data_IF_974850403807
#
_entry.id   IF_974850403807
#
_cell.length_a   1.000
_cell.length_b   1.000
_cell.length_c   1.000
_cell.angle_alpha   90.00
_cell.angle_beta   90.00
_cell.angle_gamma   90.00
#
_symmetry.space_group_name_H-M   'P 1'
#
loop_
_entity.id
_entity.type
_entity.pdbx_description
1 polymer ?
#
# COMPACT_ATOMS: atom_id res chain seq x y z
N UNK A 1 10.96 58.25 -4.99
CA UNK A 1 11.54 57.09 -4.31
C UNK A 1 10.30 56.39 -3.40
N UNK A 2 9.91 55.40 -3.22
CA UNK A 2 8.99 54.51 -2.72
C UNK A 2 8.37 53.54 -4.30
N UNK A 3 8.30 52.58 -4.68
CA UNK A 3 8.35 51.67 -3.66
C UNK A 3 9.16 50.11 -3.99
N UNK A 4 10.07 49.43 -3.75
CA UNK A 4 10.04 47.98 -3.89
C UNK A 4 9.61 47.02 -3.01
N UNK A 5 8.27 46.56 -3.79
CA UNK A 5 7.87 45.21 -2.87
C UNK A 5 7.74 43.94 -3.91
N UNK A 6 8.49 43.35 -3.07
CA UNK A 6 8.28 41.82 -2.90
C UNK A 6 6.81 41.20 -3.30
N UNK A 7 6.67 40.53 -4.26
CA UNK A 7 5.81 39.41 -4.29
C UNK A 7 6.29 38.29 -4.16
N UNK A 8 6.51 37.44 -3.18
CA UNK A 8 7.04 36.43 -2.50
C UNK A 8 5.14 35.13 -3.33
N UNK A 9 5.60 34.15 -3.84
CA UNK A 9 4.81 32.73 -3.50
C UNK A 9 3.85 32.23 -4.60
N UNK A 10 4.58 31.34 -5.16
CA UNK A 10 4.02 29.90 -5.03
C UNK A 10 4.90 28.85 -5.97
N UNK A 11 5.47 27.99 -4.80
CA UNK A 11 5.32 26.62 -4.33
C UNK A 11 5.59 25.73 -5.02
N UNK A 12 6.88 25.39 -5.26
CA UNK A 12 7.61 24.32 -5.26
C UNK A 12 8.58 23.73 -3.87
N UNK A 13 8.26 22.85 -3.51
CA UNK A 13 9.34 22.18 -2.54
C UNK A 13 10.31 22.01 -2.72
N UNK A 14 11.41 22.52 -2.41
CA UNK A 14 12.86 22.13 -2.91
C UNK A 14 13.51 20.58 -2.72
N UNK A 15 13.79 19.93 -3.31
CA UNK A 15 14.74 18.71 -3.12
C UNK A 15 14.39 18.11 -1.87
N UNK A 16 15.01 19.18 -0.99
CA UNK A 16 14.85 18.22 0.62
C UNK A 16 14.27 17.92 0.83
N UNK A 17 12.70 18.59 0.58
CA UNK A 17 11.57 18.84 1.63
C UNK A 17 11.16 17.55 1.01
N UNK A 18 11.11 16.93 -0.63
CA UNK A 18 10.84 16.04 -0.92
C UNK A 18 11.33 14.48 -0.66
N UNK A 19 12.95 14.68 0.21
CA UNK A 19 13.66 13.45 0.23
C UNK A 19 12.83 13.32 1.89
N UNK A 20 12.64 14.23 2.71
CA UNK A 20 12.35 14.36 3.46
C UNK A 20 10.93 13.71 3.63
N UNK A 21 9.97 13.81 2.84
CA UNK A 21 8.41 13.08 2.69
C UNK A 21 8.75 12.03 2.29
N UNK A 22 9.69 11.90 1.41
CA UNK A 22 10.03 10.39 0.80
C UNK A 22 10.20 9.31 1.90
N UNK A 23 11.08 10.06 3.02
CA UNK A 23 11.41 9.30 4.13
C UNK A 23 10.18 9.08 4.96
N UNK A 24 9.47 9.95 5.21
CA UNK A 24 8.20 10.09 6.07
C UNK A 24 7.55 8.56 5.96
N UNK A 25 6.89 8.87 4.32
CA UNK A 25 5.83 7.71 3.93
C UNK A 25 6.67 6.48 4.16
N UNK A 26 7.67 6.02 3.78
CA UNK A 26 8.94 4.93 3.76
C UNK A 26 8.96 4.05 5.19
N UNK A 27 8.88 5.20 6.42
CA UNK A 27 9.28 5.06 7.59
C UNK A 27 7.39 4.21 8.80
N UNK A 28 6.87 4.70 7.57
CA UNK A 28 5.04 4.46 8.27
C UNK A 28 4.83 3.02 8.24
N UNK A 29 5.27 2.17 7.50
CA UNK A 29 4.96 1.01 6.78
C UNK A 29 6.01 -0.17 7.44
N UNK A 30 6.93 -0.40 7.99
CA UNK A 30 7.91 -1.04 8.76
C UNK A 30 8.01 -0.56 10.02
N UNK A 31 7.78 0.86 10.23
CA UNK A 31 7.13 1.03 12.34
C UNK A 31 6.10 0.08 12.62
N UNK A 32 5.37 0.12 11.95
CA UNK A 32 4.00 -0.65 12.32
C UNK A 32 4.44 -2.15 13.20
N UNK A 33 4.90 -3.09 11.91
CA UNK A 33 5.05 -4.47 12.44
C UNK A 33 6.08 -4.38 13.60
N UNK A 34 7.13 -3.38 13.32
CA UNK A 34 7.71 -3.63 14.11
C UNK A 34 7.58 -2.96 16.06
N UNK A 35 6.45 -2.18 15.98
CA UNK A 35 6.12 -1.93 17.35
C UNK A 35 5.25 -2.94 17.97
N UNK A 36 3.92 -3.36 16.57
CA UNK A 36 3.56 -5.21 17.14
C UNK A 36 4.40 -6.17 18.12
N UNK A 37 5.28 -6.19 17.24
CA UNK A 37 6.28 -7.77 17.54
C UNK A 37 6.61 -7.22 19.14
N UNK A 38 7.44 -5.47 19.01
CA UNK A 38 8.05 -5.79 20.65
C UNK A 38 6.45 -5.19 21.67
N UNK A 39 5.38 -4.79 21.45
CA UNK A 39 4.35 -5.10 22.56
C UNK A 39 4.07 -6.27 22.79
N UNK A 40 4.11 -6.93 21.93
CA UNK A 40 4.22 -8.76 22.04
C UNK A 40 4.80 -9.30 22.94
N UNK A 41 6.44 -8.67 22.54
CA UNK A 41 7.43 -9.16 23.68
C UNK A 41 7.17 -8.56 25.05
N UNK A 42 6.52 -7.33 25.34
CA UNK A 42 6.24 -6.78 26.67
C UNK A 42 5.46 -7.80 27.55
N UNK A 43 4.54 -8.11 26.77
CA UNK A 43 2.59 -8.67 27.11
C UNK A 43 3.66 -9.92 27.73
N UNK A 44 4.37 -10.70 26.92
CA UNK A 44 5.04 -11.75 27.48
C UNK A 44 5.82 -11.74 28.78
N UNK A 45 6.56 -10.87 28.52
CA UNK A 45 7.75 -10.55 30.14
C UNK A 45 6.96 -10.78 30.75
N UNK A 46 5.39 -9.77 30.96
CA UNK A 46 5.07 -9.27 32.11
C UNK A 46 4.07 -10.40 32.55
N UNK A 47 3.82 -11.18 31.63
CA UNK A 47 2.58 -12.62 32.12
C UNK A 47 3.68 -13.63 33.16
N UNK A 48 5.00 -13.52 32.81
CA UNK A 48 5.71 -14.46 33.56
C UNK A 48 6.30 -13.72 34.40
N UNK A 49 6.29 -12.65 34.63
CA UNK A 49 6.80 -11.51 35.51
C UNK A 49 6.04 -11.79 36.87
N UNK A 50 4.48 -12.06 36.38
CA UNK A 50 3.00 -12.29 37.11
C UNK A 50 2.84 -13.62 37.66
N UNK A 51 3.45 -14.51 36.73
CA UNK A 51 2.71 -15.29 36.99
C UNK A 51 1.35 -16.05 36.24
N UNK A 52 0.71 -15.17 35.42
CA UNK A 52 -0.05 -15.24 34.71
C UNK A 52 0.05 -16.15 33.72
N UNK A 53 -1.51 -16.51 33.34
CA UNK A 53 -1.80 -17.22 31.71
C UNK A 53 -2.10 -16.64 30.90
N UNK A 54 -1.20 -16.78 29.63
CA UNK A 54 -1.50 -16.02 28.61
C UNK A 54 -1.87 -16.79 27.69
N UNK A 55 -2.64 -16.33 26.63
CA UNK A 55 -2.71 -17.23 25.27
C UNK A 55 -2.34 -16.28 24.02
N UNK A 56 -1.63 -16.85 23.30
CA UNK A 56 -1.65 -15.88 22.06
C UNK A 56 -2.06 -16.79 20.61
N UNK A 57 -3.07 -15.69 19.39
CA UNK A 57 -3.28 -16.68 18.70
C UNK A 57 -2.93 -16.11 17.77
N UNK A 58 -1.96 -16.38 16.14
CA UNK A 58 -1.56 -15.87 15.31
C UNK A 58 -2.67 -16.28 13.91
N UNK A 59 -3.45 -14.99 13.74
CA UNK A 59 -4.33 -14.86 12.34
C UNK A 59 -3.72 -14.79 11.48
N UNK A 60 -3.41 -15.80 10.52
CA UNK A 60 -2.47 -15.72 9.23
C UNK A 60 -3.94 -15.27 7.86
N UNK A 61 -3.89 -14.32 7.49
CA UNK A 61 -5.06 -13.96 6.16
C UNK A 61 -4.44 -14.96 5.56
N UNK A 62 -5.17 -15.73 4.53
CA UNK A 62 -4.95 -16.45 3.13
C UNK A 62 -4.98 -15.30 2.76
N UNK A 63 -4.00 -14.71 1.98
CA UNK A 63 -3.98 -14.00 0.97
C UNK A 63 -5.26 -13.36 0.76
N UNK A 64 -5.72 -12.09 1.10
CA UNK A 64 -6.54 -11.24 1.02
C UNK A 64 -6.95 -10.89 -0.03
N UNK A 65 -6.37 -10.70 -1.04
CA UNK A 65 -6.21 -10.51 -2.59
C UNK A 65 -6.89 -11.59 -3.31
N UNK A 66 -6.20 -12.91 -3.05
CA UNK A 66 -6.63 -14.27 -4.06
C UNK A 66 -8.14 -14.52 -3.75
N UNK A 67 -8.41 -14.15 -3.00
CA UNK A 67 -9.78 -14.82 -2.18
C UNK A 67 -11.06 -14.08 -2.28
N UNK A 68 -10.75 -12.77 -2.90
CA UNK A 68 -11.71 -11.84 -3.50
C UNK A 68 -12.34 -12.67 -4.86
N UNK A 69 -13.66 -12.43 -4.64
CA UNK A 69 -14.21 -12.70 -6.12
C UNK A 69 -14.15 -11.69 -7.09
N UNK A 70 -13.13 -11.69 -8.16
CA UNK A 70 -12.94 -10.57 -9.25
C UNK A 70 -14.40 -10.47 -10.48
N UNK A 71 -14.67 -10.63 -9.98
CA UNK A 71 -16.40 -10.35 -10.71
C UNK A 71 -17.07 -9.27 -9.77
N UNK A 72 -17.11 -9.74 -8.73
CA UNK A 72 -17.25 -8.65 -7.30
C UNK A 72 -16.26 -7.43 -7.33
N UNK A 73 -15.13 -7.51 -7.33
CA UNK A 73 -13.94 -6.40 -7.24
C UNK A 73 -14.35 -5.32 -8.42
N UNK A 74 -14.46 -5.79 -9.89
CA UNK A 74 -14.48 -5.27 -10.78
C UNK A 74 -15.92 -4.16 -10.74
N UNK A 75 -16.91 -4.64 -10.43
CA UNK A 75 -18.16 -4.40 -9.62
C UNK A 75 -17.90 -2.69 -9.29
N UNK A 76 -17.24 -3.32 -7.84
CA UNK A 76 -16.89 -2.17 -6.38
C UNK A 76 -16.11 -0.79 -7.28
N UNK A 77 -15.06 -1.38 -8.32
CA UNK A 77 -13.89 -0.07 -8.59
C UNK A 77 -15.05 0.50 -9.82
N UNK A 78 -15.81 0.25 -10.36
CA UNK A 78 -16.91 0.85 -11.24
C UNK A 78 -17.37 1.49 -10.49
N UNK A 79 -18.39 0.84 -9.44
CA UNK A 79 -19.26 1.53 -8.65
C UNK A 79 -18.74 3.25 -7.50
N UNK A 80 -17.75 3.26 -7.43
CA UNK A 80 -16.50 3.71 -6.83
C UNK A 80 -16.30 4.81 -7.90
N UNK A 81 -16.57 4.87 -9.24
CA UNK A 81 -15.98 6.00 -10.47
C UNK A 81 -14.58 5.42 -10.76
N UNK A 82 -14.21 4.65 -10.66
CA UNK A 82 -13.15 4.33 -11.55
C UNK A 82 -13.16 4.22 -13.11
N UNK A 83 -12.67 4.69 -13.59
CA UNK A 83 -12.75 4.71 -14.68
C UNK A 83 -12.33 3.09 -15.58
N UNK A 84 -13.73 2.36 -16.37
CA UNK A 84 -13.87 1.25 -17.28
C UNK A 84 -12.14 1.05 -17.97
N UNK A 85 -11.48 1.94 -18.36
CA UNK A 85 -10.00 1.67 -19.02
C UNK A 85 -9.27 1.04 -17.97
N UNK A 86 -9.23 2.14 -16.19
CA UNK A 86 -8.38 1.34 -15.48
C UNK A 86 -8.78 -0.16 -15.07
N UNK A 87 -9.97 -0.21 -14.69
CA UNK A 87 -10.75 -1.47 -14.30
C UNK A 87 -10.22 -2.93 -15.16
N UNK A 88 -10.20 -2.42 -17.17
CA UNK A 88 -9.33 -3.63 -17.64
C UNK A 88 -8.40 -3.84 -17.57
N UNK A 89 -7.36 -2.96 -17.38
CA UNK A 89 -5.88 -3.12 -17.63
C UNK A 89 -5.92 -4.02 -16.13
N UNK A 90 -6.44 -3.84 -14.97
CA UNK A 90 -6.00 -4.22 -13.83
C UNK A 90 -6.79 -6.11 -14.04
N UNK A 91 -7.94 -6.14 -14.62
CA UNK A 91 -8.80 -7.27 -15.01
C UNK A 91 -7.48 -7.74 -15.63
N UNK A 92 -7.83 -7.20 -16.70
CA UNK A 92 -6.37 -7.98 -17.37
C UNK A 92 -4.74 -8.85 -16.67
N UNK A 93 -5.06 -7.98 -15.70
CA UNK A 93 -3.37 -8.15 -15.21
C UNK A 93 -3.51 -9.73 -14.23
N UNK A 94 -4.80 -9.69 -13.95
CA UNK A 94 -5.27 -10.88 -12.86
C UNK A 94 -5.57 -11.92 -13.45
N UNK A 95 -6.23 -11.50 -14.67
CA UNK A 95 -7.05 -13.11 -15.78
C UNK A 95 -5.26 -13.62 -16.24
N UNK A 96 -4.10 -13.01 -15.70
CA UNK A 96 -3.27 -13.90 -16.16
C UNK A 96 -2.86 -13.06 -17.57
N UNK A 97 -1.60 -12.33 -18.06
CA UNK A 97 -1.36 -11.71 -18.95
C UNK A 97 -1.55 -12.87 -20.30
N UNK A 98 -2.29 -12.66 -20.97
CA UNK A 98 -2.33 -13.93 -22.52
C UNK A 98 -1.41 -12.36 -23.25
N UNK A 99 -0.12 -12.65 -22.94
CA UNK A 99 0.68 -11.79 -23.93
C UNK A 99 1.31 -13.40 -24.94
N UNK A 100 -0.01 -12.94 -26.43
CA UNK A 100 0.57 -13.58 -27.16
C UNK A 100 1.58 -13.12 -27.88
N UNK A 101 2.93 -13.83 -28.25
CA UNK A 101 4.27 -13.41 -29.04
C UNK A 101 3.87 -13.64 -30.57
N UNK A 102 3.56 -12.86 -31.43
CA UNK A 102 3.71 -12.64 -32.66
C UNK A 102 5.56 -13.34 -33.46
N UNK A 103 5.69 -14.60 -33.28
CA UNK A 103 6.72 -14.19 -34.28
C UNK A 103 6.60 -15.21 -35.70
N UNK A 104 7.05 -14.26 -36.38
CA UNK A 104 6.83 -14.61 -37.78
C UNK A 104 5.80 -14.44 -38.73
N UNK A 105 4.46 -13.73 -37.98
CA UNK A 105 2.82 -13.38 -38.56
C UNK A 105 2.20 -14.78 -37.91
N UNK A 106 2.53 -15.58 -36.72
CA UNK A 106 1.49 -16.29 -36.43
C UNK A 106 1.55 -15.99 -34.83
N UNK A 107 0.34 -16.04 -34.34
CA UNK A 107 0.33 -15.62 -33.07
C UNK A 107 -0.29 -17.00 -32.13
N UNK A 108 1.06 -16.72 -31.44
CA UNK A 108 0.79 -17.94 -30.25
C UNK A 108 0.91 -17.30 -28.82
#
# INVERSE_FOLDING_TARGET
>A
MLAHQQLKKSAWPSNQEWQSSRIRQHSSRSTKSRHQIATLRIIVEQSIESNSSLYINFIDYEKAFDSVDGTTLWKLLRHYGVPQKIVNIIQNYYDGLNCKIVHEGQLT
#
